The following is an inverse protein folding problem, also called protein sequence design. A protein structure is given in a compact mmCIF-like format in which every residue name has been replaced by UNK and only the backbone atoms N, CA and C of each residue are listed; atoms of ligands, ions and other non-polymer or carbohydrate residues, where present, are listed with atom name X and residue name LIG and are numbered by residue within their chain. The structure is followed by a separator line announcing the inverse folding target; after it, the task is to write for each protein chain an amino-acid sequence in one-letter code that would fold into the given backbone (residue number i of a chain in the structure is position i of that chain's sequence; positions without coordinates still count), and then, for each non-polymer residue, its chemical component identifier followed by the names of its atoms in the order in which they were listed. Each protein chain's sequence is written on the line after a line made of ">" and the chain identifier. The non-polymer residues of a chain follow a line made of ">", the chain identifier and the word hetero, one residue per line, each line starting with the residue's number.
data_IF_631549602575
#
_entry.id   IF_631549602575
#
_cell.length_a   1.000
_cell.length_b   1.000
_cell.length_c   1.000
_cell.angle_alpha   90.00
_cell.angle_beta   90.00
_cell.angle_gamma   90.00
#
_symmetry.space_group_name_H-M   'P 1'
#
loop_
_entity.id
_entity.type
_entity.pdbx_description
1 polymer ?
#
# COMPACT_ATOMS: atom_id res chain seq x y z
N UNK A 1 -19.89 -11.00 6.18
CA UNK A 1 -21.17 -10.45 5.19
C UNK A 1 -20.76 -11.35 4.27
N UNK A 2 -21.81 -10.84 3.20
CA UNK A 2 -21.83 -11.65 2.17
C UNK A 2 -19.70 -11.61 1.07
N UNK A 3 -19.46 -10.64 0.89
CA UNK A 3 -18.23 -10.26 0.74
C UNK A 3 -17.09 -11.28 1.39
N UNK A 4 -16.86 -11.35 2.79
CA UNK A 4 -16.37 -12.63 3.27
C UNK A 4 -16.53 -13.80 3.18
N UNK A 5 -17.67 -14.16 2.84
CA UNK A 5 -18.16 -15.32 2.99
C UNK A 5 -18.00 -15.93 2.03
N UNK A 6 -17.75 -15.41 0.72
CA UNK A 6 -17.74 -15.23 -0.71
C UNK A 6 -16.52 -15.85 -0.75
N UNK A 7 -15.09 -15.54 0.27
CA UNK A 7 -14.07 -15.36 -0.11
C UNK A 7 -13.75 -16.75 0.56
N UNK A 8 -14.49 -16.95 2.02
CA UNK A 8 -14.09 -18.12 2.53
C UNK A 8 -15.06 -19.58 2.07
N UNK A 9 -15.60 -19.27 0.97
CA UNK A 9 -16.61 -20.26 0.08
C UNK A 9 -15.34 -20.49 -0.80
N UNK A 10 -14.70 -20.35 -1.32
CA UNK A 10 -13.93 -20.14 -2.34
C UNK A 10 -12.43 -21.00 -1.75
N UNK A 11 -11.86 -20.73 -0.37
CA UNK A 11 -11.27 -21.13 -0.01
C UNK A 11 -11.63 -22.33 0.80
N UNK A 12 -12.50 -22.65 0.81
CA UNK A 12 -13.16 -24.30 1.52
C UNK A 12 -13.38 -25.26 0.19
N UNK A 13 -13.46 -24.87 -0.93
CA UNK A 13 -13.85 -25.07 -2.48
C UNK A 13 -11.69 -25.78 -2.53
N UNK A 14 -11.14 -25.05 -2.18
CA UNK A 14 -10.12 -25.55 -2.51
C UNK A 14 -9.11 -26.21 -1.62
N UNK A 15 -9.42 -26.02 0.07
CA UNK A 15 -9.40 -27.33 0.68
C UNK A 15 -10.25 -28.78 0.53
N UNK A 16 -11.36 -28.88 0.04
CA UNK A 16 -11.88 -30.20 -0.18
C UNK A 16 -11.43 -30.99 -1.61
N UNK A 17 -11.25 -30.19 -2.61
CA UNK A 17 -10.54 -30.65 -3.90
C UNK A 17 -9.12 -30.40 -3.30
N UNK A 18 -8.56 -30.34 -2.31
CA UNK A 18 -6.90 -30.94 -2.11
C UNK A 18 -5.89 -29.81 -3.08
N UNK A 19 -6.91 -28.68 -3.43
CA UNK A 19 -6.12 -27.38 -3.96
C UNK A 19 -4.95 -26.71 -3.30
N UNK A 20 -4.62 -27.14 -1.87
CA UNK A 20 -3.67 -26.27 -1.56
C UNK A 20 -2.42 -27.02 -1.45
N UNK A 21 -1.44 -26.45 -1.14
CA UNK A 21 0.20 -27.32 -1.24
C UNK A 21 0.71 -27.79 -2.75
N UNK A 22 -0.17 -27.22 -3.72
CA UNK A 22 0.38 -28.01 -4.88
C UNK A 22 1.02 -27.13 -6.10
N UNK A 23 2.05 -27.05 -6.26
CA UNK A 23 2.55 -26.06 -7.51
C UNK A 23 1.33 -26.16 -8.72
N UNK A 24 1.63 -24.65 -8.74
CA UNK A 24 -0.01 -24.06 -9.81
C UNK A 24 -0.93 -24.93 -9.52
N UNK A 25 -1.51 -24.31 -8.31
CA UNK A 25 -2.70 -24.34 -7.60
C UNK A 25 -2.88 -23.23 -6.14
N UNK A 26 -4.18 -22.86 -6.25
CA UNK A 26 -4.67 -22.09 -5.47
C UNK A 26 -5.46 -20.81 -5.62
N UNK A 27 -5.87 -19.77 -4.55
CA UNK A 27 -6.24 -18.63 -5.01
C UNK A 27 -5.41 -17.47 -5.79
N UNK A 28 -6.10 -17.16 -6.72
CA UNK A 28 -5.84 -16.15 -7.36
C UNK A 28 -6.62 -14.99 -7.82
N UNK A 29 -6.78 -13.94 -6.42
CA UNK A 29 -8.08 -13.23 -6.60
C UNK A 29 -7.50 -12.23 -8.09
N UNK A 30 -8.64 -11.67 -9.09
CA UNK A 30 -7.91 -10.62 -9.90
C UNK A 30 -8.56 -9.15 -9.06
N UNK A 31 -7.05 -8.84 -9.36
CA UNK A 31 -7.43 -7.51 -8.49
C UNK A 31 -7.52 -6.34 -9.53
N UNK A 32 -7.77 -5.50 -9.02
CA UNK A 32 -8.46 -4.18 -10.32
C UNK A 32 -7.75 -3.56 -10.89
N UNK A 33 -6.43 -3.36 -9.82
CA UNK A 33 -5.45 -2.63 -10.45
C UNK A 33 -3.96 -3.43 -10.10
N UNK A 34 -3.04 -3.16 -11.13
CA UNK A 34 -1.16 -3.76 -11.06
C UNK A 34 -0.68 -3.92 -10.23
N UNK A 35 -1.34 -2.72 -8.65
CA UNK A 35 -0.12 -3.20 -7.74
C UNK A 35 -1.44 -3.27 -6.37
N UNK A 36 -2.05 -3.83 -6.57
CA UNK A 36 -3.41 -3.82 -5.17
C UNK A 36 -2.64 -4.90 -4.31
N UNK A 37 -2.42 -6.03 -4.28
CA UNK A 37 -1.20 -6.58 -3.52
C UNK A 37 0.23 -5.73 -3.18
N UNK A 38 0.61 -5.19 -3.78
CA UNK A 38 2.02 -4.39 -3.13
C UNK A 38 1.01 -2.90 -2.54
N UNK A 39 0.10 -2.45 -2.92
CA UNK A 39 -0.38 -1.72 -1.63
C UNK A 39 -0.93 -2.38 -0.47
N UNK A 40 -1.74 -3.03 -0.36
CA UNK A 40 -1.60 -3.82 0.69
C UNK A 40 -0.31 -4.45 1.24
N UNK A 41 0.34 -5.01 0.86
CA UNK A 41 1.34 -5.60 1.17
C UNK A 41 2.41 -4.55 2.09
N UNK A 42 2.48 -3.37 1.48
CA UNK A 42 3.05 -2.26 2.17
C UNK A 42 2.35 -0.94 3.12
N UNK A 43 1.38 -1.74 3.88
CA UNK A 43 0.38 -1.24 4.84
C UNK A 43 -0.91 0.03 4.54
N UNK A 44 -0.79 -0.27 3.52
CA UNK A 44 -1.85 0.68 2.98
C UNK A 44 -3.54 0.38 3.21
N UNK A 45 -3.47 -0.44 4.57
CA UNK A 45 -5.02 -0.64 5.45
C UNK A 45 -5.18 0.73 6.91
N UNK A 46 -5.95 0.58 7.68
CA UNK A 46 -6.03 1.25 8.62
C UNK A 46 -5.31 0.80 9.97
N UNK A 47 -4.99 -0.57 9.86
CA UNK A 47 -4.74 -1.36 11.26
C UNK A 47 -3.65 -1.99 10.94
N UNK A 48 -2.74 -1.77 10.02
CA UNK A 48 -1.37 -2.39 9.81
C UNK A 48 -0.20 -1.53 9.36
N UNK A 49 1.10 -2.20 9.74
CA UNK A 49 2.46 -1.76 9.16
C UNK A 49 2.24 -2.72 7.91
N UNK A 50 3.52 -2.94 7.23
CA UNK A 50 3.79 -3.11 6.30
C UNK A 50 4.08 -4.73 6.54
N UNK A 51 3.77 -5.88 5.44
CA UNK A 51 4.15 -7.38 5.94
C UNK A 51 2.54 -7.67 6.73
N UNK A 52 0.97 -6.76 6.57
CA UNK A 52 0.40 -7.03 7.32
C UNK A 52 0.42 -7.61 9.08
N UNK A 53 1.91 -6.74 9.46
CA UNK A 53 1.71 -6.06 10.85
C UNK A 53 0.67 -5.52 11.42
N UNK A 54 0.09 -6.01 12.71
CA UNK A 54 -0.85 -5.38 13.32
C UNK A 54 -0.77 -3.99 14.25
N UNK A 55 -0.52 -2.68 13.76
CA UNK A 55 -0.65 -1.56 15.03
C UNK A 55 -0.92 -1.94 15.99
N UNK A 56 -1.87 -2.88 16.70
CA UNK A 56 -2.02 -3.28 17.84
C UNK A 56 -1.16 -4.08 18.76
N UNK A 57 -0.34 -4.60 17.88
CA UNK A 57 0.56 -5.15 18.61
C UNK A 57 2.01 -4.74 19.21
N UNK A 58 1.85 -4.97 20.58
CA UNK A 58 3.30 -3.71 21.13
C UNK A 58 4.71 -3.78 20.52
N UNK A 59 5.04 -5.49 20.39
CA UNK A 59 6.45 -5.90 19.94
C UNK A 59 6.69 -4.94 18.67
N UNK A 60 5.85 -5.67 17.45
CA UNK A 60 5.53 -5.08 16.24
C UNK A 60 5.72 -3.25 16.42
N UNK A 61 5.18 -2.61 16.94
CA UNK A 61 5.06 -0.90 16.87
C UNK A 61 6.41 -1.01 17.49
N UNK A 62 6.54 -1.33 18.76
CA UNK A 62 8.03 -0.94 19.48
C UNK A 62 9.28 -1.37 18.41
N UNK A 63 9.58 -2.10 17.30
CA UNK A 63 10.00 -2.42 16.21
C UNK A 63 10.00 -1.20 15.56
N UNK A 64 8.77 -0.74 14.77
CA UNK A 64 8.79 0.34 14.02
C UNK A 64 9.21 1.74 14.62
N UNK A 65 8.96 1.69 16.01
CA UNK A 65 9.05 2.99 17.06
C UNK A 65 10.49 3.30 16.79
N UNK A 66 11.09 1.94 16.84
CA UNK A 66 13.20 2.12 17.07
C UNK A 66 13.59 2.78 15.71
N UNK A 67 13.03 1.91 14.77
CA UNK A 67 13.71 2.56 13.22
C UNK A 67 13.06 3.70 12.80
N UNK A 68 12.03 4.40 13.51
CA UNK A 68 11.34 5.91 13.19
C UNK A 68 11.95 6.87 13.74
N UNK A 69 12.53 6.37 15.43
CA UNK A 69 12.40 7.53 16.12
C UNK A 69 11.47 7.86 16.70
N UNK A 70 10.19 7.18 16.63
CA UNK A 70 8.89 8.35 16.81
C UNK A 70 7.80 6.90 17.62
N UNK A 71 7.06 8.05 18.39
CA UNK A 71 6.24 6.93 19.32
C UNK A 71 5.23 6.98 18.43
N UNK A 72 4.41 5.58 17.71
CA UNK A 72 3.27 5.50 16.92
C UNK A 72 2.17 4.93 17.56
N UNK A 73 0.86 5.35 16.80
CA UNK A 73 -0.16 4.94 17.39
C UNK A 73 -0.54 3.57 17.94
N UNK A 74 -1.37 3.05 19.09
CA UNK A 74 -1.63 1.49 19.09
C UNK A 74 -2.79 1.11 18.37
N UNK A 75 -3.49 2.80 18.40
CA UNK A 75 -4.85 2.48 17.83
C UNK A 75 -5.48 2.10 16.16
N UNK A 76 -6.04 1.45 15.50
CA UNK A 76 -6.09 1.29 14.13
C UNK A 76 -6.59 2.73 13.93
N UNK A 77 -6.42 2.90 12.85
CA UNK A 77 -6.88 4.02 12.02
C UNK A 77 -8.30 4.04 11.23
N UNK A 78 -9.06 5.06 10.11
CA UNK A 78 -10.12 4.38 9.86
C UNK A 78 -10.20 3.77 8.28
N UNK A 79 -10.57 3.38 8.02
CA UNK A 79 -11.36 3.16 7.00
C UNK A 79 -11.78 3.97 6.20
N UNK A 80 -11.44 3.71 4.87
CA UNK A 80 -12.36 4.69 3.97
C UNK A 80 -13.68 5.26 4.15
N UNK A 81 -14.92 4.48 4.34
CA UNK A 81 -16.18 4.61 5.08
C UNK A 81 -16.16 5.45 6.34
N UNK A 82 -15.60 5.04 7.20
CA UNK A 82 -15.58 5.13 8.67
C UNK A 82 -14.58 7.19 8.73
N UNK A 83 -13.76 7.38 7.47
CA UNK A 83 -13.08 8.60 7.49
C UNK A 83 -14.13 9.44 6.65
N UNK A 84 -15.15 8.89 5.85
CA UNK A 84 -16.29 10.64 5.22
C UNK A 84 -17.06 9.92 6.36
N UNK A 85 -17.58 9.22 6.86
CA UNK A 85 -18.44 9.38 8.22
C UNK A 85 -18.02 10.62 9.30
N UNK A 86 -16.70 10.63 9.20
CA UNK A 86 -16.16 11.12 10.42
C UNK A 86 -16.00 12.64 10.17
N UNK A 87 -15.97 12.60 8.75
CA UNK A 87 -15.75 14.31 8.26
C UNK A 87 -17.48 14.46 8.59
N UNK A 88 -18.47 13.70 8.11
CA UNK A 88 -19.88 14.58 8.59
C UNK A 88 -20.32 14.50 9.87
N UNK A 89 -19.44 13.83 10.67
CA UNK A 89 -19.60 14.10 12.11
C UNK A 89 -18.66 15.59 12.51
N UNK A 90 -17.77 16.12 11.93
CA UNK A 90 -16.84 16.61 12.48
C UNK A 90 -15.54 15.93 12.82
N UNK A 91 -15.60 14.83 13.07
CA UNK A 91 -14.26 14.33 13.74
C UNK A 91 -12.88 14.26 13.25
N UNK A 92 -13.07 14.38 11.39
CA UNK A 92 -12.20 14.18 10.63
C UNK A 92 -12.62 16.05 10.24
N UNK A 93 -10.82 16.77 10.15
CA UNK A 93 -11.60 17.93 9.68
C UNK A 93 -9.92 18.17 8.61
N UNK A 94 -9.53 17.44 8.55
CA UNK A 94 -8.18 17.39 7.11
C UNK A 94 -8.36 16.16 6.06
N UNK A 95 -8.09 15.55 4.87
CA UNK A 95 -8.08 14.69 4.44
C UNK A 95 -6.51 14.84 3.19
N UNK A 96 -5.58 14.05 3.33
CA UNK A 96 -4.69 13.77 2.32
C UNK A 96 -4.96 12.40 1.30
N UNK A 97 -5.80 13.00 -0.03
CA UNK A 97 -6.29 11.84 -0.54
C UNK A 97 -4.92 11.52 -1.50
N UNK A 98 -4.78 10.54 -2.11
CA UNK A 98 -3.46 9.77 -2.68
C UNK A 98 -3.98 9.12 -4.20
N UNK A 99 -3.75 9.44 -5.31
CA UNK A 99 -3.97 8.49 -6.22
C UNK A 99 -5.32 7.56 -6.75
N UNK A 100 -6.34 8.51 -6.04
CA UNK A 100 -7.55 8.26 -6.46
C UNK A 100 -9.06 8.96 -6.69
N UNK A 101 -9.63 8.73 -7.54
CA UNK A 101 -10.43 9.93 -7.60
C UNK A 101 -12.07 9.91 -7.08
N UNK A 102 -11.88 9.41 -5.28
CA UNK A 102 -12.98 8.92 -4.92
C UNK A 102 -14.44 9.85 -5.11
N UNK A 103 -14.30 11.10 -5.07
CA UNK A 103 -15.58 12.11 -5.63
C UNK A 103 -16.41 11.43 -6.68
N UNK A 104 -16.00 10.43 -7.56
CA UNK A 104 -16.11 9.63 -8.89
C UNK A 104 -16.39 8.38 -8.67
N UNK A 105 -16.08 7.75 -8.35
CA UNK A 105 -15.49 6.35 -7.94
C UNK A 105 -16.66 5.35 -6.92
N UNK A 106 -16.32 6.35 -5.55
CA UNK A 106 -16.88 5.56 -4.61
C UNK A 106 -18.26 5.64 -4.63
N UNK A 107 -18.84 4.70 -3.96
CA UNK A 107 -20.36 4.32 -3.87
C UNK A 107 -21.31 5.48 -2.83
N UNK A 108 -22.59 6.19 -3.13
CA UNK A 108 -22.60 7.09 -2.74
C UNK A 108 -22.10 8.42 -3.06
N UNK A 109 -21.64 8.98 -4.13
CA UNK A 109 -20.97 10.05 -4.47
C UNK A 109 -21.30 11.23 -3.99
N UNK A 110 -22.74 11.72 -3.86
CA UNK A 110 -23.50 12.54 -3.52
C UNK A 110 -23.33 12.81 -1.43
N UNK A 111 -23.08 11.57 -0.70
CA UNK A 111 -22.34 11.80 0.30
C UNK A 111 -21.13 12.09 0.37
N UNK A 112 -20.38 11.27 -0.13
CA UNK A 112 -18.90 11.60 -0.30
C UNK A 112 -18.66 12.78 -0.73
N UNK A 113 -18.92 13.84 -1.60
CA UNK A 113 -18.90 14.97 -2.39
C UNK A 113 -19.43 16.24 -1.31
N UNK A 114 -20.54 15.57 -0.64
CA UNK A 114 -21.34 16.28 0.38
C UNK A 114 -19.68 16.33 1.79
N UNK A 115 -19.15 15.67 2.27
CA UNK A 115 -18.12 15.83 3.33
C UNK A 115 -17.43 16.36 2.63
N UNK A 116 -16.36 16.28 1.39
CA UNK A 116 -15.51 17.21 0.68
C UNK A 116 -15.87 18.62 1.05
N UNK A 117 -16.93 19.19 0.66
CA UNK A 117 -17.39 20.46 1.55
C UNK A 117 -17.48 20.81 2.87
N UNK A 118 -17.27 20.14 3.57
CA UNK A 118 -17.03 20.21 5.21
C UNK A 118 -15.32 19.86 5.72
N UNK A 119 -14.42 19.48 4.97
CA UNK A 119 -13.10 19.71 4.87
C UNK A 119 -12.76 21.10 5.55
N UNK A 120 -12.02 21.10 6.51
CA UNK A 120 -11.18 22.59 6.85
C UNK A 120 -9.51 22.20 6.05
N UNK A 121 -9.56 21.66 5.27
CA UNK A 121 -8.45 21.17 4.69
C UNK A 121 -7.97 20.00 3.94
N UNK A 122 -7.88 20.27 2.60
CA UNK A 122 -7.61 18.86 1.68
C UNK A 122 -6.63 18.65 0.90
N UNK A 123 -5.51 17.64 0.56
CA UNK A 123 -4.85 17.46 0.10
C UNK A 123 -5.17 16.70 -1.15
N UNK A 124 -4.81 16.82 -2.57
CA UNK A 124 -4.48 15.73 -3.42
C UNK A 124 -3.58 15.48 -4.16
N UNK A 125 -2.73 14.65 -4.13
CA UNK A 125 -2.01 13.68 -4.72
C UNK A 125 -2.34 13.08 -5.87
N UNK A 126 -2.35 13.47 -7.34
CA UNK A 126 -2.71 12.58 -8.46
C UNK A 126 -1.65 13.22 -9.79
N UNK A 127 -1.77 11.83 -10.54
CA UNK A 127 -0.99 12.43 -12.05
C UNK A 127 -2.37 13.25 -12.98
N UNK A 128 -3.40 13.22 -12.64
CA UNK A 128 -4.17 14.22 -13.16
C UNK A 128 -4.98 15.26 -12.54
N UNK A 129 -5.73 16.01 -12.68
CA UNK A 129 -6.04 16.98 -12.52
C UNK A 129 -7.82 16.53 -12.38
N UNK A 130 -7.92 15.79 -11.25
CA UNK A 130 -8.82 14.60 -11.13
C UNK A 130 -10.22 15.64 -10.54
N UNK A 131 -11.45 15.25 -10.33
CA UNK A 131 -13.36 15.89 -10.05
C UNK A 131 -12.78 16.11 -9.03
N UNK A 132 -12.33 14.87 -8.26
CA UNK A 132 -11.92 14.99 -6.48
C UNK A 132 -10.71 16.31 -6.14
N UNK A 133 -10.10 16.42 -7.29
CA UNK A 133 -9.09 17.75 -6.61
C UNK A 133 -9.45 18.93 -7.23
N UNK A 134 -11.36 19.42 -7.56
CA UNK A 134 -12.00 20.41 -7.75
C UNK A 134 -11.86 21.05 -6.17
N UNK A 135 -12.22 20.12 -5.29
CA UNK A 135 -12.56 20.31 -3.78
C UNK A 135 -10.94 20.66 -2.77
N UNK A 136 -9.90 20.15 -3.27
CA UNK A 136 -8.29 20.18 -2.81
C UNK A 136 -8.43 22.03 -2.93
N UNK A 137 -7.72 22.00 -1.55
CA UNK A 137 -6.80 23.64 -1.32
C UNK A 137 -5.58 23.23 -1.44
N UNK A 138 -4.53 21.85 -2.08
CA UNK A 138 -3.73 21.77 -2.55
C UNK A 138 -3.72 20.77 -3.40
N UNK A 139 -3.00 20.59 -5.07
CA UNK A 139 -2.81 19.41 -5.64
C UNK A 139 -1.46 19.82 -6.03
N UNK A 140 -0.63 18.39 -5.60
CA UNK A 140 0.44 17.84 -5.78
C UNK A 140 0.70 16.72 -6.70
N UNK A 141 1.40 17.31 -7.97
CA UNK A 141 1.54 16.70 -9.07
C UNK A 141 2.17 15.60 -8.93
N UNK A 142 1.58 14.32 -9.19
CA UNK A 142 2.17 13.16 -9.16
C UNK A 142 2.87 12.42 -10.76
N UNK A 143 4.03 11.84 -10.81
CA UNK A 143 4.73 11.25 -11.82
C UNK A 143 3.91 9.67 -12.25
N UNK A 144 3.61 9.40 -13.14
CA UNK A 144 2.86 7.90 -13.86
C UNK A 144 3.72 6.82 -13.78
N UNK A 145 3.55 5.80 -13.72
CA UNK A 145 4.49 4.70 -13.72
C UNK A 145 5.67 4.57 -14.66
N UNK A 146 5.31 5.03 -16.07
CA UNK A 146 6.42 4.95 -16.83
C UNK A 146 7.37 6.36 -16.15
N UNK A 147 7.08 6.98 -15.42
CA UNK A 147 7.84 8.25 -15.13
C UNK A 147 8.84 7.91 -14.13
N UNK A 148 8.72 6.79 -13.47
CA UNK A 148 9.54 6.47 -12.11
C UNK A 148 9.50 4.92 -11.98
N UNK A 149 10.65 4.95 -11.12
CA UNK A 149 11.47 3.22 -10.90
C UNK A 149 10.36 3.16 -9.60
N UNK A 150 10.06 1.30 -9.04
CA UNK A 150 9.91 1.22 -8.51
C UNK A 150 9.34 -0.41 -8.16
N UNK A 151 8.25 -1.14 -7.33
CA UNK A 151 7.88 -2.45 -7.95
C UNK A 151 6.54 -2.48 -7.71
N UNK A 152 5.97 -3.20 -8.40
CA UNK A 152 4.63 -3.70 -7.94
C UNK A 152 4.95 -5.05 -7.75
N UNK A 153 3.57 -5.39 -6.26
CA UNK A 153 3.51 -7.10 -6.74
C UNK A 153 2.04 -7.55 -7.46
N UNK A 154 2.05 -8.69 -7.38
CA UNK A 154 1.33 -9.27 -9.04
C UNK A 154 -0.23 -10.20 -7.75
N UNK A 155 -1.13 -10.33 -8.27
CA UNK A 155 -2.15 -11.64 -7.55
C UNK A 155 -1.31 -12.88 -7.43
N UNK A 156 -0.44 -13.14 -7.40
CA UNK A 156 0.33 -14.24 -7.43
C UNK A 156 1.60 -13.93 -6.42
N UNK A 157 1.58 -13.00 -5.74
CA UNK A 157 2.36 -12.45 -4.27
C UNK A 157 3.89 -11.82 -5.21
N UNK A 158 4.36 -11.67 -6.77
CA UNK A 158 5.44 -11.58 -7.01
C UNK A 158 5.66 -10.26 -7.49
N UNK A 159 6.64 -9.87 -6.53
CA UNK A 159 7.20 -8.46 -6.43
C UNK A 159 8.27 -8.41 -8.02
N UNK A 160 8.35 -7.54 -8.59
CA UNK A 160 8.74 -7.09 -9.91
C UNK A 160 9.45 -6.04 -10.45
N UNK A 161 10.56 -5.58 -10.80
CA UNK A 161 10.49 -4.34 -10.70
C UNK A 161 9.60 -3.66 -11.95
N UNK A 162 10.02 -2.06 -11.70
CA UNK A 162 9.14 -1.23 -12.50
C UNK A 162 10.75 0.09 -12.91
N UNK A 163 10.78 0.17 -14.19
CA UNK A 163 11.43 0.75 -14.64
C UNK A 163 11.09 2.29 -15.23
N UNK A 164 11.73 3.43 -14.86
CA UNK A 164 11.76 4.32 -15.62
C UNK A 164 11.82 4.76 -17.45
N UNK A 165 10.88 4.94 -17.61
CA UNK A 165 11.33 5.07 -19.54
C UNK A 165 11.22 5.98 -19.61
N UNK A 166 10.81 7.29 -18.89
CA UNK A 166 10.04 8.59 -19.56
C UNK A 166 10.98 9.51 -18.68
N UNK A 167 11.57 11.00 -18.65
CA UNK A 167 11.57 11.72 -17.62
C UNK A 167 9.95 12.52 -17.15
N UNK A 168 9.94 12.30 -15.84
CA UNK A 168 8.93 13.09 -15.00
C UNK A 168 8.17 14.36 -15.84
N UNK A 169 7.01 14.65 -16.06
CA UNK A 169 6.58 15.84 -16.94
C UNK A 169 6.39 17.36 -16.22
N UNK A 170 6.77 18.21 -16.53
CA UNK A 170 6.90 19.46 -16.00
C UNK A 170 7.65 19.24 -14.53
N UNK A 171 6.75 19.71 -13.58
CA UNK A 171 7.17 19.84 -12.15
C UNK A 171 6.75 18.63 -11.48
N UNK A 172 6.11 17.74 -12.10
CA UNK A 172 5.56 16.11 -11.60
C UNK A 172 6.54 15.90 -10.68
N UNK A 173 6.38 14.80 -9.73
CA UNK A 173 7.45 14.11 -8.97
C UNK A 173 7.01 12.84 -8.36
N UNK A 174 8.04 11.86 -8.09
CA UNK A 174 7.74 10.50 -8.16
C UNK A 174 6.84 10.31 -6.44
N UNK A 175 5.88 9.67 -6.15
CA UNK A 175 5.28 9.38 -4.97
C UNK A 175 6.03 9.70 -3.77
N UNK A 176 7.49 8.77 -3.75
CA UNK A 176 8.22 9.28 -2.98
C UNK A 176 8.79 9.99 -2.81
N UNK A 177 9.03 10.83 -3.65
CA UNK A 177 9.85 11.84 -3.24
C UNK A 177 8.77 13.47 -2.88
N UNK A 178 7.52 13.03 -3.38
CA UNK A 178 6.87 13.97 -2.74
C UNK A 178 6.00 13.78 -1.27
N UNK A 179 6.55 12.26 -0.76
CA UNK A 179 6.29 12.17 0.76
C UNK A 179 7.54 12.36 1.71
N UNK A 180 8.60 12.08 1.01
CA UNK A 180 9.88 12.56 1.47
C UNK A 180 10.19 14.28 1.88
N UNK A 181 9.76 15.08 0.25
CA UNK A 181 9.49 16.79 0.79
C UNK A 181 8.77 16.84 1.96
N UNK A 182 7.03 16.87 1.94
CA UNK A 182 5.91 17.08 2.96
C UNK A 182 7.03 16.19 4.00
N UNK A 183 7.21 14.95 4.42
CA UNK A 183 7.93 14.59 5.48
C UNK A 183 9.18 15.57 6.16
N UNK A 184 10.09 16.02 5.28
CA UNK A 184 11.22 16.90 5.79
C UNK A 184 10.49 18.35 6.76
N UNK A 185 9.37 19.10 5.80
CA UNK A 185 8.62 20.07 6.00
C UNK A 185 8.18 20.00 7.65
N UNK A 186 8.36 18.69 8.03
CA UNK A 186 6.99 17.85 9.57
C UNK A 186 8.81 17.73 9.93
N UNK A 187 9.54 17.84 9.83
CA UNK A 187 11.16 17.44 10.90
C UNK A 187 11.22 16.22 10.64
N UNK A 188 11.24 15.04 9.44
CA UNK A 188 11.47 13.77 9.33
C UNK A 188 12.87 13.40 9.33
N UNK A 189 13.56 14.13 8.48
CA UNK A 189 14.56 14.26 8.46
C UNK A 189 15.30 13.31 7.21
N UNK A 190 14.03 12.66 6.52
CA UNK A 190 14.55 12.16 5.34
C UNK A 190 15.27 11.88 4.42
N UNK A 191 16.35 11.24 3.83
CA UNK A 191 17.38 11.52 2.89
C UNK A 191 17.31 10.68 1.93
N UNK A 192 16.53 9.76 1.31
CA UNK A 192 16.36 8.61 0.61
C UNK A 192 16.74 9.36 -1.09
N UNK A 193 17.69 8.77 -1.59
CA UNK A 193 18.11 9.16 -3.06
C UNK A 193 17.28 8.42 -4.23
N UNK A 194 16.87 7.21 -3.85
CA UNK A 194 16.76 6.23 -4.93
C UNK A 194 15.63 4.88 -4.04
N UNK A 195 14.43 4.95 -4.45
CA UNK A 195 13.55 3.86 -4.06
C UNK A 195 13.96 2.78 -3.46
N UNK A 196 14.91 2.24 -4.53
CA UNK A 196 16.11 1.21 -3.92
C UNK A 196 16.29 1.20 -2.20
N UNK A 197 16.56 2.45 -1.90
CA UNK A 197 16.89 2.30 -0.32
C UNK A 197 15.70 2.29 0.05
N UNK A 198 14.52 2.64 0.31
CA UNK A 198 13.39 2.03 0.88
C UNK A 198 13.45 0.85 0.59
N UNK A 199 13.12 0.35 -0.42
CA UNK A 199 13.14 -1.55 -0.18
C UNK A 199 13.76 -1.82 0.55
N UNK A 200 15.36 -1.24 1.03
CA UNK A 200 16.34 -1.78 1.91
C UNK A 200 15.46 -1.57 3.22
N UNK A 201 14.66 -0.88 3.66
CA UNK A 201 14.19 -0.28 4.80
C UNK A 201 12.74 -1.23 5.38
N UNK A 202 12.16 -1.39 4.14
CA UNK A 202 11.26 -2.54 3.98
C UNK A 202 11.40 -3.68 4.38
N UNK A 203 12.44 -4.37 3.95
CA UNK A 203 12.92 -5.78 3.86
C UNK A 203 13.76 -5.50 5.59
N UNK A 204 14.38 -4.67 6.28
CA UNK A 204 14.51 -4.91 7.20
C UNK A 204 13.45 -4.70 8.31
N UNK A 205 12.35 -4.27 7.98
CA UNK A 205 11.28 -4.21 8.81
C UNK A 205 9.76 -4.94 8.67
N UNK A 206 10.00 -5.80 7.77
CA UNK A 206 8.78 -6.38 7.06
C UNK A 206 9.89 -8.04 6.70
N UNK A 207 9.31 -9.25 7.70
CA UNK A 207 9.95 -10.45 7.89
C UNK A 207 9.26 -11.02 6.21
N UNK A 208 7.93 -10.81 5.61
CA UNK A 208 8.06 -11.53 4.22
C UNK A 208 8.85 -10.80 3.14
N UNK A 209 9.59 -9.73 3.90
CA UNK A 209 10.32 -8.91 2.35
C UNK A 209 11.80 -9.32 2.79
N UNK A 210 12.48 -9.92 4.17
CA UNK A 210 13.54 -9.93 4.37
C UNK A 210 14.54 -10.21 3.45
N UNK A 211 14.60 -10.86 2.08
CA UNK A 211 15.02 -11.14 0.75
C UNK A 211 15.45 -10.30 -0.27
N UNK A 212 14.06 -9.53 -0.01
CA UNK A 212 13.75 -8.63 -1.53
C UNK A 212 14.73 -7.25 -1.56
N UNK A 213 15.50 -7.34 -2.77
CA UNK A 213 16.63 -6.13 -3.20
C UNK A 213 16.00 -5.94 -4.59
N UNK A 214 16.55 -4.78 -4.65
CA UNK A 214 16.56 -3.99 -6.24
C UNK A 214 17.76 -4.95 -7.04
N UNK A 215 18.72 -5.16 -6.98
CA UNK A 215 19.63 -6.18 -7.42
C UNK A 215 18.90 -7.62 -7.61
N UNK A 216 18.51 -8.05 -6.62
CA UNK A 216 17.95 -8.92 -7.11
C UNK A 216 16.73 -9.25 -8.29
N UNK A 217 16.02 -8.08 -8.45
CA UNK A 217 15.04 -7.98 -9.08
C UNK A 217 15.20 -7.12 -10.18
N UNK A 218 16.61 -7.32 -10.64
CA UNK A 218 17.25 -6.67 -11.77
C UNK A 218 16.63 -7.26 -13.07
N UNK A 219 16.52 -6.62 -13.91
CA UNK A 219 16.13 -6.51 -15.14
C UNK A 219 14.55 -7.60 -15.33
N UNK A 220 14.34 -8.91 -15.79
CA UNK A 220 13.38 -9.79 -15.45
C UNK A 220 13.04 -10.48 -14.28
N UNK A 221 13.88 -10.58 -13.71
CA UNK A 221 13.65 -11.20 -12.41
C UNK A 221 12.60 -10.67 -11.52
N UNK A 222 12.06 -11.83 -10.52
CA UNK A 222 11.17 -11.69 -9.93
C UNK A 222 11.05 -12.18 -8.50
N UNK A 223 10.78 -11.85 -7.83
CA UNK A 223 10.64 -12.77 -6.44
C UNK A 223 9.02 -13.01 -5.44
N UNK A 224 8.80 -14.17 -5.20
CA UNK A 224 7.28 -14.73 -4.64
C UNK A 224 7.67 -14.60 -3.05
N UNK A 225 7.09 -13.60 -3.32
CA UNK A 225 6.75 -13.24 -1.45
C UNK A 225 5.99 -14.92 -0.50
N UNK A 226 6.30 -14.85 0.86
CA UNK A 226 7.60 -14.56 1.58
C UNK A 226 9.15 -14.72 0.91
N UNK A 227 10.24 -13.85 1.20
CA UNK A 227 11.57 -14.10 0.86
C UNK A 227 12.20 -13.97 1.99
N UNK A 228 12.54 -14.82 2.27
CA UNK A 228 13.52 -15.08 3.50
C UNK A 228 14.82 -14.64 3.90
N UNK A 229 15.58 -14.31 4.90
CA UNK A 229 16.61 -13.55 5.42
C UNK A 229 17.87 -14.91 4.26
N UNK A 230 17.68 -15.94 4.23
CA UNK A 230 18.15 -16.12 3.07
C UNK A 230 18.21 -16.48 1.43
N UNK A 231 17.23 -15.51 1.64
CA UNK A 231 17.00 -14.83 0.29
C UNK A 231 16.33 -15.99 -0.52
N UNK A 232 15.25 -16.93 -0.12
CA UNK A 232 14.81 -17.68 -0.75
C UNK A 232 13.63 -17.38 -0.92
N UNK A 233 12.73 -17.59 -2.00
CA UNK A 233 11.13 -17.01 -2.41
C UNK A 233 10.32 -18.32 -2.40
N UNK A 234 9.03 -18.17 -2.16
CA UNK A 234 8.35 -19.04 -1.64
C UNK A 234 7.25 -18.79 -2.71
N UNK A 235 7.28 -20.16 -3.27
CA UNK A 235 6.29 -20.67 -4.41
C UNK A 235 4.87 -21.24 -3.71
N UNK A 236 5.11 -21.57 -3.18
CA UNK A 236 3.75 -21.95 -1.98
C UNK A 236 3.62 -21.39 -0.56
N UNK A 237 2.11 -21.10 -0.35
CA UNK A 237 2.05 -20.58 0.96
C UNK A 237 2.05 -21.62 1.95
N UNK A 238 1.72 -21.20 3.33
CA UNK A 238 1.56 -22.50 3.88
C UNK A 238 1.78 -23.82 4.33
N UNK A 239 2.91 -24.52 4.08
CA UNK A 239 3.85 -25.57 3.59
C UNK A 239 3.70 -26.05 4.41
N UNK A 240 3.94 -26.23 6.08
CA UNK A 240 3.56 -26.29 7.17
C UNK A 240 2.41 -25.90 8.02
N UNK A 241 2.03 -24.83 8.57
CA UNK A 241 0.75 -24.53 8.98
C UNK A 241 0.17 -23.51 8.49
N UNK A 242 -1.07 -23.12 8.80
CA UNK A 242 -2.27 -22.65 8.29
C UNK A 242 -1.56 -21.18 9.59
N UNK A 243 -1.35 -20.08 8.98
CA UNK A 243 -1.43 -19.32 9.85
C UNK A 243 -2.67 -18.17 9.93
N UNK A 244 -3.47 -18.18 10.70
CA UNK A 244 -4.65 -17.15 10.78
C UNK A 244 -5.02 -16.07 12.12
#
# INVERSE_FOLDING_TARGET
>A
DIGSDSSTAISNLLLVTGNYRKPGAGAYPLRGHNNVQGCSDMGSMPDQFPGYQLVTDDEIRAKFEREYGVELSATPGRDNHQMIEGIHNGDVHSLYLYGEDTGIVDSNINFVQAAFEKLDFMVVQDEFLTFTATYADVVLPASPSLEKDGTFTNTERRVQRLYKALDSLGDSKTDWEIFQLIANKLSADWDYSHPGEVMEEIARLTPSYAGVSYDRLEGFNSLQWPVDNDAKDSRLLYLDVFHF
#
